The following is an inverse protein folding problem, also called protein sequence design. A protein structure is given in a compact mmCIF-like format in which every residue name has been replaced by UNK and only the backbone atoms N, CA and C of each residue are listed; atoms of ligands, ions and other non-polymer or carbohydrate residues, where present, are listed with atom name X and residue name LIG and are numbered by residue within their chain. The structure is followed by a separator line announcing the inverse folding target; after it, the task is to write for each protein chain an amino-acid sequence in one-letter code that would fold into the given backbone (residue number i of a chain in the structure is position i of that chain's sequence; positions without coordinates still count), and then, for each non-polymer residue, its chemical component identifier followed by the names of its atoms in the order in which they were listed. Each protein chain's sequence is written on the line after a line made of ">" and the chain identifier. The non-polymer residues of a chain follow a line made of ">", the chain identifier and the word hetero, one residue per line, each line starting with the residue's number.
data_IF_568600663648
#
_entry.id   IF_568600663648
#
_cell.length_a   1.000
_cell.length_b   1.000
_cell.length_c   1.000
_cell.angle_alpha   90.00
_cell.angle_beta   90.00
_cell.angle_gamma   90.00
#
_symmetry.space_group_name_H-M   'P 1'
#
loop_
_entity.id
_entity.type
_entity.pdbx_description
1 polymer ?
#
# COMPACT_ATOMS: atom_id res chain seq x y z
N UNK A 1 -5.98 -25.94 20.41
CA UNK A 1 -5.94 -24.60 21.16
C UNK A 1 -4.48 -24.10 21.26
N UNK A 2 -3.71 -25.29 21.42
CA UNK A 2 -1.82 -24.89 21.89
C UNK A 2 -1.34 -25.18 20.56
N UNK A 3 -1.46 -25.53 19.52
CA UNK A 3 -1.21 -25.18 17.86
C UNK A 3 -1.58 -23.20 17.89
N UNK A 4 -2.51 -23.26 17.82
CA UNK A 4 -2.95 -22.09 17.29
C UNK A 4 -2.27 -20.69 17.96
N UNK A 5 -2.10 -21.07 19.63
CA UNK A 5 -1.06 -19.93 20.52
C UNK A 5 -0.24 -20.12 20.04
N UNK A 6 0.79 -21.20 19.57
CA UNK A 6 1.73 -21.59 18.91
C UNK A 6 2.02 -20.92 17.88
N UNK A 7 1.13 -20.77 16.50
CA UNK A 7 1.09 -20.23 14.98
C UNK A 7 0.93 -18.47 15.51
N UNK A 8 0.40 -18.29 16.60
CA UNK A 8 0.03 -16.62 16.86
C UNK A 8 1.23 -16.37 17.68
N UNK A 9 2.04 -16.73 18.50
CA UNK A 9 3.29 -16.43 19.06
C UNK A 9 4.52 -16.71 18.15
N UNK A 10 4.22 -17.47 17.06
CA UNK A 10 5.72 -17.26 15.57
C UNK A 10 5.31 -15.87 15.00
N UNK A 11 4.06 -15.58 14.30
CA UNK A 11 3.67 -14.48 14.11
C UNK A 11 3.96 -13.04 14.76
N UNK A 12 3.74 -13.10 15.81
CA UNK A 12 4.06 -12.50 16.61
C UNK A 12 5.98 -11.85 16.52
N UNK A 13 6.74 -13.19 16.56
CA UNK A 13 8.01 -12.95 16.73
C UNK A 13 8.51 -13.01 15.63
N UNK A 14 7.52 -13.01 14.40
CA UNK A 14 8.40 -12.92 12.87
C UNK A 14 8.01 -11.65 12.84
N UNK A 15 7.01 -10.84 12.92
CA UNK A 15 6.44 -9.48 12.61
C UNK A 15 7.95 -8.39 14.02
N UNK A 16 7.56 -9.11 15.35
CA UNK A 16 9.07 -8.42 15.78
C UNK A 16 10.21 -8.17 15.47
N UNK A 17 10.99 -9.49 14.77
CA UNK A 17 12.16 -9.23 14.09
C UNK A 17 12.02 -8.61 12.82
N UNK A 18 11.01 -8.57 12.21
CA UNK A 18 10.79 -7.98 11.02
C UNK A 18 11.17 -6.25 11.04
N UNK A 19 9.87 -5.92 11.98
CA UNK A 19 10.28 -4.33 12.94
C UNK A 19 11.35 -4.22 13.23
N UNK A 20 12.22 -4.70 14.08
CA UNK A 20 13.52 -4.21 14.74
C UNK A 20 14.52 -4.61 13.37
N UNK A 21 14.55 -5.31 12.35
CA UNK A 21 15.37 -5.42 11.06
C UNK A 21 14.83 -4.41 10.25
N UNK A 22 13.57 -4.48 9.90
CA UNK A 22 12.96 -2.88 9.46
C UNK A 22 13.56 -1.69 9.61
N UNK A 23 13.08 -1.72 10.91
CA UNK A 23 14.14 -0.49 11.77
C UNK A 23 15.53 0.21 11.69
N UNK A 24 16.59 -0.98 11.74
CA UNK A 24 18.03 -1.26 11.61
C UNK A 24 18.33 -0.92 10.30
N UNK A 25 17.50 -1.72 9.32
CA UNK A 25 17.98 -0.96 7.40
C UNK A 25 17.28 0.53 7.47
N UNK A 26 16.33 0.78 8.02
CA UNK A 26 15.91 2.36 7.92
C UNK A 26 16.64 3.06 8.32
N UNK A 27 17.66 2.60 9.40
CA UNK A 27 18.64 3.41 9.87
C UNK A 27 20.08 3.63 8.99
N UNK A 28 20.56 2.20 8.72
CA UNK A 28 21.21 1.94 7.28
C UNK A 28 21.10 2.94 6.37
N UNK A 29 20.23 2.64 5.89
CA UNK A 29 19.74 3.65 4.26
C UNK A 29 19.82 4.70 4.70
N UNK A 30 19.07 5.12 5.75
CA UNK A 30 19.75 6.46 6.05
C UNK A 30 21.07 7.29 5.91
N UNK A 31 21.95 6.26 6.40
CA UNK A 31 23.06 6.61 6.79
C UNK A 31 23.69 6.74 4.92
N UNK A 32 23.23 5.64 4.30
CA UNK A 32 23.87 5.12 2.92
C UNK A 32 23.81 6.70 2.07
N UNK A 33 22.56 7.05 2.30
CA UNK A 33 21.78 8.11 1.61
C UNK A 33 22.23 9.54 2.16
N UNK A 34 22.95 9.30 3.50
CA UNK A 34 23.85 10.49 4.21
C UNK A 34 25.29 11.21 3.33
N UNK A 35 25.94 10.05 2.86
CA UNK A 35 27.29 9.77 3.02
C UNK A 35 27.77 10.57 1.91
N UNK A 36 27.45 11.27 0.73
CA UNK A 36 28.05 11.69 0.19
C UNK A 36 28.46 13.01 0.15
N UNK A 37 28.12 13.16 1.43
CA UNK A 37 29.10 14.81 2.09
C UNK A 37 30.40 15.20 2.78
N UNK A 38 31.38 13.55 3.42
CA UNK A 38 32.35 13.59 3.53
C UNK A 38 33.46 14.33 3.24
N UNK A 39 33.40 14.36 1.66
CA UNK A 39 34.80 14.63 0.76
C UNK A 39 34.42 16.32 0.21
N UNK A 40 33.81 17.24 1.02
CA UNK A 40 33.78 18.63 0.40
C UNK A 40 34.37 19.85 1.49
N UNK A 41 35.46 20.10 1.61
CA UNK A 41 36.46 20.89 2.86
C UNK A 41 35.76 22.06 3.58
N UNK A 42 35.87 22.19 4.84
CA UNK A 42 35.48 23.71 5.65
C UNK A 42 34.44 24.48 5.33
N UNK A 43 33.51 23.46 4.82
CA UNK A 43 32.13 24.49 4.70
C UNK A 43 31.59 24.70 5.77
N UNK A 44 30.59 25.23 6.89
CA UNK A 44 30.04 25.26 7.97
C UNK A 44 28.85 24.85 7.29
N UNK A 45 28.12 23.26 7.41
CA UNK A 45 27.21 22.81 6.70
C UNK A 45 26.16 22.61 7.64
N UNK A 46 25.38 24.05 7.74
CA UNK A 46 24.48 24.64 8.18
C UNK A 46 23.11 23.32 7.83
N UNK A 47 22.79 22.36 8.52
CA UNK A 47 21.73 21.49 8.40
C UNK A 47 20.62 22.46 8.10
N UNK A 48 19.66 22.25 6.82
CA UNK A 48 18.60 23.03 6.40
C UNK A 48 17.60 21.79 7.24
N UNK A 49 16.79 23.06 8.14
CA UNK A 49 15.83 22.13 8.48
C UNK A 49 14.34 21.79 7.31
N UNK A 50 13.78 20.65 6.99
CA UNK A 50 13.03 20.83 6.00
C UNK A 50 11.57 20.20 6.77
N UNK A 51 10.78 20.55 6.07
CA UNK A 51 8.84 20.37 5.79
C UNK A 51 8.56 19.72 4.67
N UNK A 52 7.50 19.13 5.14
CA UNK A 52 6.80 18.50 4.46
C UNK A 52 6.47 19.29 2.96
N UNK A 53 6.06 20.49 2.91
CA UNK A 53 5.64 21.55 2.33
C UNK A 53 6.71 21.73 1.68
N UNK A 54 8.01 22.49 1.85
CA UNK A 54 9.55 22.39 1.55
C UNK A 54 9.54 21.00 0.27
N UNK A 55 9.26 19.83 0.78
CA UNK A 55 9.33 18.50 -0.06
C UNK A 55 8.33 18.86 -1.12
N UNK A 56 7.25 18.86 -0.78
CA UNK A 56 6.04 18.69 -1.70
C UNK A 56 6.10 20.27 -2.83
N UNK A 57 6.82 21.19 -2.25
CA UNK A 57 7.05 21.98 -3.69
C UNK A 57 7.92 21.74 -4.52
N UNK A 58 9.35 21.11 -4.04
CA UNK A 58 9.84 20.69 -4.42
C UNK A 58 9.84 19.35 -5.33
N UNK A 59 8.82 18.52 -5.07
CA UNK A 59 8.18 17.55 -6.11
C UNK A 59 7.61 18.12 -7.48
N UNK A 60 6.77 18.98 -7.20
CA UNK A 60 5.57 19.59 -7.83
C UNK A 60 6.51 20.16 -9.38
N UNK A 61 7.63 20.93 -8.83
CA UNK A 61 8.65 21.32 -9.57
C UNK A 61 8.99 20.81 -10.65
N UNK A 62 9.32 19.37 -9.74
CA UNK A 62 9.79 17.90 -10.90
C UNK A 62 9.36 17.43 -11.56
N UNK A 63 8.01 17.46 -11.04
CA UNK A 63 6.80 16.67 -11.74
C UNK A 63 6.36 17.58 -13.09
N UNK A 64 6.54 18.89 -13.40
CA UNK A 64 6.07 19.64 -14.36
C UNK A 64 7.41 19.28 -15.63
N UNK A 65 8.44 18.65 -15.13
CA UNK A 65 9.41 19.00 -16.47
C UNK A 65 10.02 17.40 -16.69
N UNK A 66 9.11 16.23 -15.88
CA UNK A 66 9.13 14.52 -16.46
C UNK A 66 8.33 14.64 -17.38
N UNK A 67 8.54 13.95 -18.50
CA UNK A 67 7.66 14.19 -19.75
C UNK A 67 7.27 12.26 -19.37
N UNK A 68 5.92 12.05 -19.55
CA UNK A 68 4.90 10.70 -18.98
C UNK A 68 4.75 9.65 -20.27
N UNK A 69 5.77 8.84 -20.36
CA UNK A 69 5.84 7.51 -20.78
C UNK A 69 4.49 6.81 -20.88
N UNK A 70 3.30 7.01 -21.74
CA UNK A 70 1.93 6.40 -21.04
C UNK A 70 1.69 4.99 -21.92
N UNK A 71 2.14 4.62 -22.81
CA UNK A 71 1.99 3.02 -23.65
C UNK A 71 2.79 2.21 -22.66
N UNK A 72 3.69 2.25 -22.81
CA UNK A 72 4.47 1.15 -22.19
C UNK A 72 4.54 0.94 -20.57
N UNK A 73 3.52 1.99 -19.81
CA UNK A 73 3.25 1.56 -18.86
C UNK A 73 1.48 0.81 -19.27
N UNK A 74 0.80 1.20 -19.84
CA UNK A 74 -0.54 0.40 -20.06
C UNK A 74 0.12 -1.13 -20.28
N UNK A 75 0.92 -1.01 -21.56
CA UNK A 75 1.67 -2.67 -21.41
C UNK A 75 1.98 -3.54 -20.24
N UNK A 76 2.51 -3.17 -19.36
CA UNK A 76 3.42 -3.66 -18.38
C UNK A 76 2.16 -3.86 -17.55
N UNK A 77 1.29 -3.03 -17.28
CA UNK A 77 -0.37 -3.05 -16.26
C UNK A 77 -0.43 -3.99 -16.89
N UNK A 78 -1.02 -3.91 -17.64
CA UNK A 78 -1.69 -5.43 -18.20
C UNK A 78 -1.56 -6.97 -17.88
N UNK A 79 -0.01 -6.67 -18.15
CA UNK A 79 0.85 -8.28 -18.00
C UNK A 79 1.45 -8.46 -16.57
N UNK A 80 1.47 -7.51 -15.67
CA UNK A 80 1.19 -7.47 -14.41
C UNK A 80 0.25 -7.82 -13.20
N UNK A 81 -1.31 -7.47 -14.31
CA UNK A 81 -2.49 -8.18 -13.49
C UNK A 81 -2.97 -9.55 -14.58
N UNK A 82 -2.61 -9.63 -15.55
CA UNK A 82 -2.41 -11.15 -15.99
C UNK A 82 -2.10 -12.44 -15.10
N UNK A 83 -0.78 -11.86 -14.86
CA UNK A 83 0.98 -13.20 -14.45
C UNK A 83 0.08 -12.76 -12.70
N UNK A 84 -0.32 -11.74 -12.45
CA UNK A 84 -0.89 -11.81 -10.67
C UNK A 84 -1.92 -12.17 -10.52
N UNK A 85 -2.89 -12.42 -11.57
CA UNK A 85 -4.23 -13.24 -11.81
C UNK A 85 -4.06 -14.96 -11.39
N UNK A 86 -3.11 -15.38 -12.01
CA UNK A 86 -2.28 -16.67 -12.55
C UNK A 86 -1.88 -16.94 -11.79
N UNK A 87 -0.88 -15.93 -10.66
CA UNK A 87 0.39 -16.85 -9.88
C UNK A 87 -0.94 -16.43 -8.30
N UNK A 88 -1.64 -15.88 -7.92
CA UNK A 88 -2.75 -15.50 -6.86
C UNK A 88 -3.56 -16.78 -6.82
N UNK A 89 -3.79 -17.01 -7.60
CA UNK A 89 -4.91 -18.73 -7.19
C UNK A 89 -3.88 -19.67 -7.46
N UNK A 90 -2.49 -19.99 -6.97
CA UNK A 90 -1.72 -21.35 -6.90
C UNK A 90 -1.01 -20.44 -5.38
N UNK A 91 -0.87 -19.12 -5.06
CA UNK A 91 0.46 -18.71 -4.26
C UNK A 91 -0.62 -17.69 -3.13
N UNK A 92 -1.96 -17.94 -2.98
CA UNK A 92 -2.56 -16.94 -2.56
C UNK A 92 -2.16 -16.01 -0.66
N UNK A 93 -2.01 -17.30 -0.05
CA UNK A 93 -1.86 -17.46 1.01
C UNK A 93 -0.15 -16.69 0.95
N UNK A 94 0.76 -17.15 0.22
CA UNK A 94 2.31 -16.60 0.58
C UNK A 94 2.26 -15.13 0.10
N UNK A 95 1.10 -14.59 -0.86
CA UNK A 95 1.33 -13.38 -1.45
C UNK A 95 0.55 -12.37 -0.76
N UNK A 96 -0.53 -12.80 0.12
CA UNK A 96 -0.73 -12.12 0.97
C UNK A 96 -0.44 -11.76 1.95
N UNK A 97 0.46 -13.34 2.58
CA UNK A 97 1.76 -12.87 3.82
C UNK A 97 2.93 -11.90 3.12
N UNK A 98 3.05 -11.98 2.15
CA UNK A 98 4.38 -11.12 1.80
C UNK A 98 3.51 -9.42 1.67
N UNK A 99 2.25 -9.14 1.58
CA UNK A 99 1.54 -8.33 1.40
C UNK A 99 1.87 -7.29 3.15
N UNK A 100 1.01 -8.40 4.03
CA UNK A 100 1.22 -7.99 5.32
C UNK A 100 2.91 -7.82 6.14
N UNK A 101 3.85 -9.09 5.81
CA UNK A 101 4.54 -8.55 5.88
C UNK A 101 5.65 -7.23 5.43
N UNK A 102 5.12 -7.31 4.11
CA UNK A 102 6.00 -5.87 3.55
C UNK A 102 5.69 -5.00 4.05
N UNK A 103 4.71 -4.50 4.80
CA UNK A 103 4.05 -3.39 5.13
C UNK A 103 4.54 -2.86 6.52
N UNK A 104 4.59 -4.60 7.58
CA UNK A 104 5.79 -4.06 8.55
C UNK A 104 7.10 -3.38 8.31
N UNK A 105 7.63 -3.90 7.56
CA UNK A 105 8.88 -3.90 7.09
C UNK A 105 8.99 -2.16 6.60
N UNK A 106 7.88 -1.80 5.33
CA UNK A 106 8.15 -1.15 5.07
C UNK A 106 8.12 0.21 6.08
N UNK A 107 6.55 0.20 7.13
CA UNK A 107 6.47 1.31 7.83
C UNK A 107 7.93 1.60 8.90
N UNK A 108 8.44 -0.10 9.37
CA UNK A 108 9.75 -0.13 10.58
C UNK A 108 10.43 0.64 9.98
N UNK A 109 11.19 0.75 8.42
CA UNK A 109 11.85 1.24 7.58
C UNK A 109 11.47 3.02 7.76
N UNK A 110 10.74 3.41 7.15
CA UNK A 110 10.43 4.71 7.32
C UNK A 110 10.19 5.08 8.95
N UNK A 111 9.81 4.70 9.74
CA UNK A 111 9.59 5.16 11.02
C UNK A 111 11.01 5.74 11.65
N UNK A 112 12.16 4.44 11.15
CA UNK A 112 13.39 4.66 11.47
C UNK A 112 13.72 6.03 11.22
N UNK A 113 13.50 6.09 10.04
CA UNK A 113 14.12 7.00 8.87
C UNK A 113 14.05 8.30 9.54
N UNK A 114 12.62 8.61 9.60
CA UNK A 114 11.98 9.59 10.26
C UNK A 114 12.71 9.82 11.33
N UNK A 115 12.16 9.08 12.13
CA UNK A 115 12.77 9.51 14.30
C UNK A 115 14.42 10.27 13.86
N UNK A 116 15.15 9.13 12.95
CA UNK A 116 16.58 9.41 13.13
C UNK A 116 16.69 11.08 12.86
N UNK A 117 15.84 11.63 11.40
CA UNK A 117 16.41 12.64 10.87
C UNK A 117 15.44 13.96 11.41
N UNK A 118 14.55 12.98 12.87
CA UNK A 118 14.26 14.59 13.07
C UNK A 118 15.11 14.45 14.99
N UNK A 119 15.99 13.59 14.87
CA UNK A 119 16.56 13.18 16.13
C UNK A 119 18.09 14.53 15.54
N UNK A 120 18.66 14.20 14.30
CA UNK A 120 19.16 14.71 13.54
C UNK A 120 19.08 16.70 13.55
N UNK A 121 18.16 17.01 13.96
CA UNK A 121 17.39 17.95 13.58
C UNK A 121 16.87 18.43 12.24
N UNK A 122 16.94 17.61 11.09
CA UNK A 122 16.88 17.71 9.90
C UNK A 122 14.87 17.58 9.63
N UNK A 123 13.99 17.18 10.60
CA UNK A 123 12.68 17.46 10.28
C UNK A 123 12.15 17.81 11.68
N UNK A 124 11.85 19.33 11.65
CA UNK A 124 11.43 19.62 12.60
C UNK A 124 9.86 20.14 12.47
N UNK A 125 9.25 20.20 13.36
CA UNK A 125 7.67 20.73 13.40
C UNK A 125 6.63 19.67 13.33
N UNK A 126 5.92 20.45 13.80
CA UNK A 126 4.33 19.66 14.94
C UNK A 126 3.62 18.72 13.28
N UNK A 127 4.14 19.19 12.14
CA UNK A 127 3.50 19.03 10.96
C UNK A 127 4.12 17.13 10.49
N UNK A 128 5.37 17.06 10.87
CA UNK A 128 6.05 15.40 10.58
C UNK A 128 5.60 14.41 11.49
N UNK A 129 5.03 14.77 13.11
CA UNK A 129 4.34 14.48 13.99
C UNK A 129 2.99 13.85 13.08
N UNK A 130 2.17 14.39 12.80
CA UNK A 130 1.21 14.69 11.94
C UNK A 130 0.98 13.45 10.90
N UNK A 131 2.10 13.88 10.45
CA UNK A 131 2.00 12.47 8.97
C UNK A 131 2.68 11.64 9.57
N UNK A 132 3.57 11.47 10.81
CA UNK A 132 3.83 9.92 11.11
C UNK A 132 2.48 9.34 11.12
N UNK A 133 1.70 10.09 12.33
CA UNK A 133 0.39 9.39 12.87
C UNK A 133 -0.50 9.11 11.71
N UNK A 134 -0.62 10.01 10.90
CA UNK A 134 -1.40 9.15 9.30
C UNK A 134 -0.75 7.93 9.29
N UNK A 135 0.54 7.89 8.40
CA UNK A 135 1.10 6.70 7.97
C UNK A 135 0.48 5.55 8.83
N UNK A 136 0.91 5.69 10.50
CA UNK A 136 0.57 5.00 11.13
C UNK A 136 -1.07 4.41 10.27
N UNK A 137 -1.98 5.31 11.49
CA UNK A 137 -3.06 4.97 11.02
C UNK A 137 -3.68 4.40 9.81
N UNK A 138 -2.74 5.19 8.56
CA UNK A 138 -2.92 4.30 7.21
C UNK A 138 -2.43 2.73 7.13
N UNK A 139 -1.22 2.49 7.61
CA UNK A 139 -0.69 1.27 7.33
C UNK A 139 -2.23 0.49 8.56
N UNK A 140 -2.42 0.74 9.67
CA UNK A 140 -3.57 -0.18 10.42
C UNK A 140 -4.35 -0.30 9.15
N UNK A 141 -5.50 0.61 8.32
CA UNK A 141 -6.14 0.48 7.83
C UNK A 141 -6.05 -0.18 6.45
N UNK A 142 -4.53 -0.60 5.97
CA UNK A 142 -4.20 -1.07 4.70
C UNK A 142 -4.01 -3.04 5.21
N UNK A 143 -3.60 -3.17 6.85
CA UNK A 143 -3.50 -4.42 7.34
C UNK A 143 -4.94 -4.92 7.49
N UNK A 144 -6.09 -4.32 7.85
CA UNK A 144 -7.33 -4.74 8.10
C UNK A 144 -7.65 -4.63 6.56
N UNK A 145 -7.60 -3.85 5.73
CA UNK A 145 -7.88 -4.48 4.41
C UNK A 145 -7.27 -5.90 3.56
N UNK A 146 -5.81 -6.01 3.78
CA UNK A 146 -5.71 -7.26 3.68
C UNK A 146 -6.25 -8.13 4.56
N UNK A 147 -6.30 -8.31 6.16
CA UNK A 147 -6.78 -9.10 6.28
C UNK A 147 -8.35 -9.66 5.69
N UNK A 148 -8.85 -8.76 5.63
CA UNK A 148 -10.40 -8.99 5.01
C UNK A 148 -10.21 -9.88 3.78
N UNK A 149 -8.96 -9.90 2.88
CA UNK A 149 -8.41 -10.45 1.46
C UNK A 149 -8.67 -12.08 1.82
N UNK A 150 -7.93 -12.60 3.42
CA UNK A 150 -7.75 -13.77 3.84
C UNK A 150 -9.00 -14.23 4.58
N UNK A 151 -9.85 -13.32 4.77
CA UNK A 151 -10.87 -14.10 5.26
C UNK A 151 -12.23 -13.15 4.94
N UNK A 152 -12.52 -13.26 3.83
CA UNK A 152 -14.03 -12.07 3.37
C UNK A 152 -15.29 -12.32 4.33
N UNK A 153 -15.52 -11.50 4.23
CA UNK A 153 -16.97 -11.49 4.94
C UNK A 153 -18.37 -12.25 4.34
N UNK A 154 -18.18 -11.84 2.88
CA UNK A 154 -19.35 -12.37 2.03
C UNK A 154 -17.88 -13.23 1.40
N UNK A 155 -17.99 -14.74 1.67
CA UNK A 155 -17.06 -15.85 -0.04
C UNK A 155 -17.84 -17.14 -0.36
N UNK A 156 -18.12 -17.23 -1.32
CA UNK A 156 -18.09 -18.58 -1.80
C UNK A 156 -17.70 -19.61 -0.69
N UNK A 157 -18.43 -20.80 -0.37
CA UNK A 157 -18.20 -21.50 0.78
C UNK A 157 -16.72 -22.44 1.11
N UNK A 158 -16.44 -22.55 -0.54
CA UNK A 158 -15.23 -23.01 -0.45
C UNK A 158 -13.98 -22.23 -0.80
N UNK A 159 -14.31 -21.02 -1.32
CA UNK A 159 -13.49 -20.08 -1.02
C UNK A 159 -11.86 -20.63 -0.33
N UNK A 160 -11.84 -20.49 1.21
CA UNK A 160 -10.61 -20.65 1.85
C UNK A 160 -10.22 -21.88 1.53
N UNK A 161 -10.48 -22.95 0.58
CA UNK A 161 -9.72 -24.02 0.10
C UNK A 161 -9.48 -23.75 -1.64
N UNK A 162 -9.78 -22.48 -2.07
CA UNK A 162 -9.60 -22.19 -3.16
C UNK A 162 -7.92 -22.80 -3.73
N UNK A 163 -6.75 -22.17 -2.77
CA UNK A 163 -5.16 -22.50 -3.34
C UNK A 163 -5.23 -23.68 -2.94
N UNK A 164 -5.54 -24.86 -1.99
CA UNK A 164 -5.59 -26.35 -2.53
C UNK A 164 -6.16 -27.33 -3.54
N UNK A 165 -7.37 -26.57 -4.06
CA UNK A 165 -7.91 -27.52 -4.64
C UNK A 165 -7.36 -26.70 -6.04
N UNK A 166 -6.80 -25.53 -6.39
CA UNK A 166 -5.86 -24.91 -7.30
C UNK A 166 -4.73 -25.90 -7.52
N UNK A 167 -4.31 -25.94 -6.68
CA UNK A 167 -2.32 -26.63 -6.29
C UNK A 167 -2.53 -28.33 -6.62
N UNK A 168 -3.92 -28.80 -5.85
CA UNK A 168 -3.93 -30.55 -6.38
C UNK A 168 -4.36 -30.85 -7.81
N UNK A 169 -5.48 -30.14 -8.51
CA UNK A 169 -6.32 -30.12 -9.59
C UNK A 169 -6.39 -29.15 -10.87
N UNK A 170 -5.16 -28.10 -11.08
CA UNK A 170 -5.07 -27.00 -11.43
C UNK A 170 -6.59 -26.14 -11.70
N UNK A 171 -6.56 -25.48 -12.39
CA UNK A 171 -7.91 -24.69 -12.82
C UNK A 171 -9.25 -25.54 -13.13
N UNK A 172 -8.96 -26.51 -13.56
CA UNK A 172 -9.85 -27.31 -14.06
C UNK A 172 -10.60 -27.43 -12.51
N UNK A 173 -10.02 -28.21 -11.59
CA UNK A 173 -10.37 -28.17 -10.31
C UNK A 173 -11.52 -27.75 -9.55
N UNK A 174 -11.97 -25.86 -9.96
CA UNK A 174 -12.48 -25.18 -9.97
C UNK A 174 -13.56 -25.56 -9.78
N UNK A 175 -13.75 -25.81 -11.17
CA UNK A 175 -15.80 -26.64 -11.90
C UNK A 175 -16.32 -27.31 -10.81
N UNK A 176 -15.89 -28.48 -9.86
CA UNK A 176 -15.89 -28.88 -8.85
C UNK A 176 -16.38 -28.39 -7.72
N UNK A 177 -16.44 -27.52 -7.36
CA UNK A 177 -16.46 -26.54 -6.48
C UNK A 177 -17.09 -25.33 -6.24
N UNK A 178 -17.18 -24.63 -7.23
CA UNK A 178 -17.27 -23.33 -7.50
C UNK A 178 -18.37 -23.39 -8.61
N UNK A 179 -19.55 -22.36 -8.59
CA UNK A 179 -20.30 -22.30 -9.57
C UNK A 179 -19.96 -21.16 -10.35
N UNK A 180 -20.60 -21.33 -11.42
CA UNK A 180 -20.71 -19.84 -12.76
C UNK A 180 -20.71 -18.32 -11.83
N UNK A 181 -21.75 -18.18 -10.93
CA UNK A 181 -21.56 -17.20 -10.21
C UNK A 181 -20.73 -16.75 -9.46
N UNK A 182 -19.67 -17.81 -9.10
CA UNK A 182 -19.02 -17.29 -7.95
C UNK A 182 -17.57 -16.82 -8.87
N UNK A 183 -17.68 -16.86 -10.03
CA UNK A 183 -16.44 -16.53 -11.18
C UNK A 183 -16.39 -14.49 -10.91
N UNK A 184 -17.76 -14.21 -11.25
CA UNK A 184 -18.15 -13.06 -10.88
C UNK A 184 -17.22 -12.23 -9.11
N UNK A 185 -17.65 -13.11 -8.34
CA UNK A 185 -17.12 -12.82 -6.56
C UNK A 185 -15.64 -13.26 -7.21
N UNK A 186 -14.98 -13.80 -7.59
CA UNK A 186 -13.72 -14.41 -7.87
C UNK A 186 -12.86 -13.06 -8.23
N UNK A 187 -13.48 -12.47 -9.16
CA UNK A 187 -13.06 -11.60 -10.56
C UNK A 187 -12.82 -10.32 -9.58
N UNK A 188 -14.34 -9.55 -8.64
CA UNK A 188 -14.20 -8.37 -7.94
C UNK A 188 -12.68 -8.40 -6.58
N UNK A 189 -12.73 -9.70 -6.55
CA UNK A 189 -12.21 -10.34 -5.16
C UNK A 189 -10.98 -9.98 -5.28
N UNK A 190 -10.08 -10.00 -6.71
CA UNK A 190 -8.80 -10.26 -7.06
C UNK A 190 -8.96 -8.65 -7.61
N UNK A 191 -9.92 -8.08 -8.07
CA UNK A 191 -9.70 -6.84 -8.63
C UNK A 191 -9.03 -5.79 -7.32
N UNK A 192 -9.66 -5.98 -6.01
CA UNK A 192 -9.73 -6.07 -4.74
C UNK A 192 -7.89 -6.26 -4.34
N UNK A 193 -7.86 -7.22 -4.52
CA UNK A 193 -6.08 -7.56 -4.62
C UNK A 193 -5.08 -6.60 -5.57
N UNK A 194 -5.74 -6.61 -6.42
CA UNK A 194 -4.72 -5.20 -7.36
C UNK A 194 -4.59 -4.26 -7.08
N UNK A 195 -5.86 -3.56 -6.21
CA UNK A 195 -5.99 -2.23 -5.91
C UNK A 195 -5.22 -2.29 -4.63
N UNK A 196 -5.25 -3.15 -3.81
CA UNK A 196 -4.03 -3.07 -2.27
C UNK A 196 -2.74 -3.06 -2.84
N UNK A 197 -2.33 -4.32 -3.97
CA UNK A 197 -1.15 -3.88 -4.13
C UNK A 197 -0.41 -2.68 -5.15
N UNK A 198 -1.36 -2.00 -6.09
CA UNK A 198 -1.23 -1.25 -6.83
C UNK A 198 -0.71 0.23 -5.78
N UNK A 199 -1.87 0.19 -4.61
CA UNK A 199 -1.93 1.17 -3.57
C UNK A 199 -0.73 0.92 -2.24
N UNK A 200 0.19 -0.45 -2.09
CA UNK A 200 1.21 -0.53 -1.28
C UNK A 200 2.25 0.02 -1.90
N UNK A 201 2.37 0.01 -3.55
CA UNK A 201 3.36 0.14 -4.54
C UNK A 201 3.76 1.69 -4.31
N UNK A 202 2.40 2.32 -4.36
CA UNK A 202 2.02 3.89 -4.20
C UNK A 202 2.51 4.58 -3.09
N UNK A 203 1.81 4.04 -2.29
CA UNK A 203 2.38 4.28 -0.68
C UNK A 203 4.56 4.09 -0.32
N UNK A 204 4.82 2.54 -0.61
CA UNK A 204 6.57 2.65 -0.67
C UNK A 204 6.94 3.66 -1.38
N UNK A 205 6.67 4.06 -2.55
CA UNK A 205 7.49 5.28 -3.31
C UNK A 205 7.04 6.92 -3.06
N UNK A 206 6.19 6.96 -2.65
CA UNK A 206 5.74 7.92 -1.38
C UNK A 206 6.38 8.20 -0.47
N UNK A 207 6.53 7.04 0.27
CA UNK A 207 7.67 7.15 1.42
C UNK A 207 8.99 7.44 1.66
N UNK A 208 9.76 6.39 0.66
CA UNK A 208 10.69 6.67 -0.30
C UNK A 208 11.57 7.95 -0.43
N UNK A 209 10.28 8.40 -1.47
CA UNK A 209 10.65 10.03 -2.03
C UNK A 209 10.47 11.14 -0.89
N UNK A 210 9.86 11.07 0.18
CA UNK A 210 9.61 11.65 1.67
C UNK A 210 11.10 11.65 1.78
N UNK A 211 11.67 10.20 2.57
CA UNK A 211 12.93 10.34 2.91
C UNK A 211 14.06 10.51 2.22
N UNK A 212 13.97 10.43 1.20
CA UNK A 212 15.21 10.87 0.51
C UNK A 212 15.37 11.94 -0.20
N UNK A 213 14.07 12.71 -0.66
CA UNK A 213 14.27 14.31 -0.60
C UNK A 213 14.28 14.88 0.53
N UNK A 214 14.11 14.58 1.80
CA UNK A 214 13.99 14.97 3.09
C UNK A 214 15.56 15.10 2.91
N UNK A 215 16.02 13.92 3.20
CA UNK A 215 17.49 14.55 3.84
C UNK A 215 18.66 14.96 2.23
N UNK A 216 18.20 14.69 1.01
CA UNK A 216 18.68 15.39 -0.17
C UNK A 216 18.78 16.85 -0.34
N UNK A 217 16.92 17.44 0.32
CA UNK A 217 17.40 18.88 0.24
C UNK A 217 17.92 19.82 1.54
N UNK A 218 17.74 18.67 2.83
CA UNK A 218 18.66 19.14 4.42
C UNK A 218 20.19 19.13 4.00
N UNK A 219 20.62 18.44 3.31
CA UNK A 219 21.84 18.08 2.56
C UNK A 219 22.66 18.84 1.64
N UNK A 220 21.57 20.03 0.98
CA UNK A 220 21.93 20.80 -0.31
C UNK A 220 21.99 19.97 -1.50
N UNK A 221 21.76 19.05 -1.70
CA UNK A 221 21.87 18.52 -3.16
C UNK A 221 20.58 17.57 -3.58
N UNK A 222 19.81 18.79 -3.81
CA UNK A 222 18.36 18.36 -3.92
C UNK A 222 18.00 17.44 -5.06
N UNK A 223 18.84 17.42 -5.90
CA UNK A 223 18.78 16.73 -7.48
C UNK A 223 19.26 15.40 -7.65
N UNK A 224 18.85 14.14 -6.26
CA UNK A 224 19.32 13.15 -7.06
C UNK A 224 18.48 12.02 -8.13
N UNK A 225 18.95 11.38 -8.25
CA UNK A 225 17.89 10.36 -9.58
C UNK A 225 16.77 9.73 -8.96
N UNK A 226 17.25 9.18 -7.35
CA UNK A 226 15.95 8.91 -6.68
C UNK A 226 14.81 9.57 -6.98
N UNK A 227 14.76 11.12 -6.35
CA UNK A 227 14.11 12.52 -6.24
C UNK A 227 13.23 12.27 -7.62
N UNK A 228 13.95 12.38 -8.37
CA UNK A 228 13.87 12.55 -9.73
C UNK A 228 12.56 11.51 -10.06
N UNK A 229 12.82 10.26 -10.11
CA UNK A 229 12.07 9.35 -10.52
C UNK A 229 10.84 9.01 -9.40
N UNK A 230 11.02 9.62 -8.39
CA UNK A 230 9.62 9.10 -7.39
C UNK A 230 8.87 10.25 -7.11
N UNK A 231 9.11 11.85 -7.17
CA UNK A 231 8.68 12.63 -7.28
C UNK A 231 6.88 12.58 -7.45
N UNK A 232 6.63 11.87 -8.81
CA UNK A 232 5.59 12.14 -9.31
C UNK A 232 4.74 10.72 -7.88
N UNK A 233 5.36 10.31 -7.25
CA UNK A 233 4.19 9.77 -6.62
C UNK A 233 4.20 10.62 -5.11
N UNK A 234 4.49 11.83 -4.84
CA UNK A 234 4.90 12.34 -3.76
C UNK A 234 3.89 13.67 -3.67
N UNK A 235 2.53 13.61 -3.27
CA UNK A 235 1.46 14.56 -2.82
C UNK A 235 1.01 14.21 -1.76
N UNK A 236 2.19 14.81 -0.28
CA UNK A 236 1.42 14.33 0.41
C UNK A 236 -0.01 14.27 1.17
N UNK A 237 -0.47 15.58 1.03
CA UNK A 237 -1.80 16.27 1.06
C UNK A 237 -2.81 15.42 0.74
N UNK A 238 -2.74 15.05 -0.70
CA UNK A 238 -3.96 14.72 -1.80
C UNK A 238 -3.37 13.09 -1.45
N UNK A 239 -2.58 12.83 -1.63
CA UNK A 239 -2.30 11.21 -0.98
C UNK A 239 -2.96 10.46 0.06
N UNK A 240 -3.17 11.34 1.15
CA UNK A 240 -4.13 10.90 2.01
C UNK A 240 -5.54 10.37 1.74
N UNK A 241 -6.62 11.63 1.17
CA UNK A 241 -7.99 11.58 0.56
C UNK A 241 -7.34 10.20 -0.40
N UNK A 242 -6.42 10.22 -1.20
CA UNK A 242 -6.13 9.23 -2.68
C UNK A 242 -6.13 7.58 -2.05
N UNK A 243 -5.36 7.54 -1.10
CA UNK A 243 -5.49 5.98 -0.93
C UNK A 243 -6.26 5.49 0.19
N UNK A 244 -6.71 6.57 1.11
CA UNK A 244 -7.86 5.97 1.79
C UNK A 244 -8.96 5.72 1.30
N UNK A 245 -9.54 6.21 -0.13
CA UNK A 245 -10.43 6.02 -0.67
C UNK A 245 -9.74 4.59 -1.59
N UNK A 246 -8.64 4.75 -1.87
CA UNK A 246 -7.96 3.17 -2.76
C UNK A 246 -8.20 1.71 -1.74
N UNK A 247 -7.97 2.00 -0.37
CA UNK A 247 -7.70 1.30 0.25
C UNK A 247 -9.04 0.73 0.58
N UNK A 248 -10.51 1.81 1.32
CA UNK A 248 -11.55 1.09 1.48
C UNK A 248 -12.29 0.38 0.17
N UNK A 249 -12.05 1.33 -1.36
CA UNK A 249 -12.38 0.44 -2.56
C UNK A 249 -11.77 -1.09 -2.19
N UNK A 250 -10.37 -1.00 -2.28
CA UNK A 250 -9.60 -2.43 -2.02
C UNK A 250 -10.92 -3.36 -1.09
N UNK A 251 -10.09 -2.70 0.08
CA UNK A 251 -10.62 -3.98 1.46
C UNK A 251 -12.45 -4.07 0.82
N UNK A 252 -13.15 -3.01 0.75
CA UNK A 252 -15.08 -3.51 0.06
C UNK A 252 -14.52 -4.67 -1.08
N UNK A 253 -14.00 -4.90 -1.98
CA UNK A 253 -13.97 -5.44 -2.97
C UNK A 253 -13.59 -7.07 -2.47
N UNK A 254 -12.34 -7.00 -1.60
CA UNK A 254 -11.70 -8.25 -1.22
C UNK A 254 -12.60 -8.92 -0.10
N UNK A 255 -13.44 -8.34 0.46
CA UNK A 255 -14.27 -9.15 1.49
C UNK A 255 -15.29 -9.16 1.19
N UNK A 256 -15.88 -9.20 -0.25
CA UNK A 256 -16.51 -9.27 -0.97
C UNK A 256 -18.43 -8.07 -0.95
N UNK A 257 -17.97 -7.47 0.23
CA UNK A 257 -19.27 -6.17 0.42
C UNK A 257 -19.36 -5.45 -0.25
N UNK A 258 -18.72 -5.32 -1.19
CA UNK A 258 -18.55 -4.19 -2.80
C UNK A 258 -19.63 -5.15 -3.90
N UNK A 259 -19.73 -6.71 -3.70
CA UNK A 259 -20.33 -7.25 -4.78
C UNK A 259 -21.36 -7.57 -3.93
N UNK A 260 -21.84 -7.55 -2.67
CA UNK A 260 -23.28 -7.68 -2.10
C UNK A 260 -23.92 -6.44 -2.14
N UNK A 261 -23.27 -5.57 -1.71
CA UNK A 261 -23.80 -4.38 -1.85
C UNK A 261 -24.46 -3.62 -3.31
N UNK A 262 -23.91 -3.97 -4.51
CA UNK A 262 -24.21 -4.49 -5.83
C UNK A 262 -25.22 -5.28 -6.36
N UNK A 263 -25.31 -6.22 -5.94
CA UNK A 263 -26.08 -7.40 -5.97
C UNK A 263 -27.58 -7.09 -5.15
N UNK A 264 -27.33 -7.21 -4.02
CA UNK A 264 -28.39 -6.70 -3.28
C UNK A 264 -29.42 -5.65 -2.71
N UNK A 265 -28.21 -5.09 -2.42
CA UNK A 265 -28.83 -3.47 -1.34
C UNK A 265 -29.12 -2.79 -2.86
N UNK A 266 -28.04 -1.90 -3.87
CA UNK A 266 -28.27 -1.63 -4.57
C UNK A 266 -29.29 -1.05 -5.24
N UNK A 267 -29.93 -2.69 -5.68
CA UNK A 267 -31.03 -2.75 -6.53
C UNK A 267 -32.50 -2.05 -5.66
N UNK A 268 -32.15 -2.58 -4.76
CA UNK A 268 -33.52 -2.13 -3.75
C UNK A 268 -33.55 -0.41 -3.07
N UNK A 269 -32.33 0.10 -2.93
CA UNK A 269 -31.94 1.64 -3.52
C UNK A 269 -32.37 1.90 -4.27
N UNK A 270 -32.13 1.89 -5.70
CA UNK A 270 -32.16 2.41 -6.71
C UNK A 270 -33.72 2.05 -7.30
N UNK A 271 -34.69 0.96 -6.86
CA UNK A 271 -36.08 1.07 -6.94
C UNK A 271 -36.75 1.69 -5.66
N UNK A 272 -36.70 2.39 -4.74
CA UNK A 272 -37.21 3.17 -3.75
C UNK A 272 -36.98 4.36 -4.19
N UNK A 273 -35.57 4.70 -4.68
CA UNK A 273 -35.60 6.65 -5.44
C UNK A 273 -36.57 6.47 -6.77
N UNK A 274 -36.17 5.32 -7.42
CA UNK A 274 -37.76 5.50 -8.18
C UNK A 274 -39.23 5.84 -8.24
N UNK A 275 -39.69 4.69 -7.12
CA UNK A 275 -40.77 4.59 -6.41
C UNK A 275 -41.15 6.20 -5.86
N UNK A 276 -39.77 6.34 -5.50
CA UNK A 276 -40.13 7.94 -4.74
C UNK A 276 -40.04 9.27 -5.63
N UNK A 277 -39.23 9.15 -6.86
CA UNK A 277 -39.61 9.80 -8.21
C UNK A 277 -40.83 9.80 -8.79
N UNK A 278 -41.46 8.06 -9.11
CA UNK A 278 -42.58 8.24 -9.91
C UNK A 278 -43.82 8.51 -9.45
N UNK A 279 -43.93 7.96 -8.09
CA UNK A 279 -45.07 8.40 -6.98
C UNK A 279 -45.18 9.29 -5.68
N UNK A 280 -43.97 9.86 -5.81
CA UNK A 280 -44.04 10.89 -3.84
C UNK A 280 -43.84 10.05 -3.55
N UNK A 281 -43.16 10.43 -2.59
CA UNK A 281 -43.20 9.94 -0.67
C UNK A 281 -44.70 10.14 -0.34
N UNK A 282 -45.37 8.62 -0.22
CA UNK A 282 -46.25 8.50 0.56
C UNK A 282 -45.58 7.20 1.50
#
# INVERSE_FOLDING_TARGET
>A
MLEVVMNKQVDIYIAIATSIFGAVLGLLLAKLFSTDSINEGNGTSITQTVSINTINNNSSELRKNVQQETELFMFIGGLFVFVGLTLYGFFRTAILTSLLYGEILLLSIWVGAVLRSMVNGRFKGVTWSLYLLYVVAFMIMYFVAVSFAFNPVHAPENFQYAEQIINQSGWSGLKRYFLVDDLLWFSVHLFGICALFFTFWQIAMSLLHIVVAGNSISSGKPDTWIVKKTAKYCTPWSNIIFFTLLILLGGTMVSGIFLHWMQYELPVLVKEIMNVVLHGRG
#
